data_IF_512003926614
#
_entry.id   IF_512003926614
#
_cell.length_a   1.000
_cell.length_b   1.000
_cell.length_c   1.000
_cell.angle_alpha   90.00
_cell.angle_beta   90.00
_cell.angle_gamma   90.00
#
_symmetry.space_group_name_H-M   'P 1'
#
loop_
_entity.id
_entity.type
_entity.pdbx_description
1 polymer ?
#
# COMPACT_ATOMS: atom_id res chain seq x y z
N UNK A 1 -4.92 29.27 -7.89
CA UNK A 1 -5.68 27.98 -7.82
C UNK A 1 -5.27 27.21 -6.54
N UNK A 2 -5.99 27.52 -5.49
CA UNK A 2 -6.17 26.51 -4.29
C UNK A 2 -6.43 25.32 -4.39
N UNK A 3 -5.76 24.01 -4.40
CA UNK A 3 -5.78 22.55 -4.71
C UNK A 3 -6.83 22.18 -3.72
N UNK A 4 -8.33 21.93 -4.13
CA UNK A 4 -9.60 21.72 -3.23
C UNK A 4 -8.56 20.48 -2.59
N UNK A 5 -9.45 20.87 -0.79
CA UNK A 5 -8.90 19.66 -0.08
C UNK A 5 -9.21 18.50 -0.13
N UNK A 6 -8.78 17.90 -0.01
CA UNK A 6 -8.95 15.94 -0.24
C UNK A 6 -9.80 15.84 0.85
N UNK A 7 -11.48 15.40 0.11
CA UNK A 7 -12.24 14.70 0.88
C UNK A 7 -11.72 13.77 1.70
N UNK A 8 -11.70 13.89 3.17
CA UNK A 8 -11.72 13.18 4.31
C UNK A 8 -12.35 11.15 3.77
N UNK A 9 -11.60 10.50 2.74
CA UNK A 9 -11.87 9.12 2.45
C UNK A 9 -12.04 8.23 3.74
N UNK A 10 -13.06 8.00 4.20
CA UNK A 10 -13.64 7.30 4.54
C UNK A 10 -12.79 6.17 4.82
N UNK A 11 -12.16 5.02 6.54
CA UNK A 11 -11.80 4.09 6.27
C UNK A 11 -12.86 2.91 6.22
N UNK A 12 -12.57 2.13 4.53
CA UNK A 12 -13.02 1.24 3.94
C UNK A 12 -12.94 -0.01 4.39
N UNK A 13 -13.35 -1.48 4.59
CA UNK A 13 -12.80 -2.57 4.83
C UNK A 13 -11.95 -2.92 3.39
N UNK A 14 -10.48 -3.33 3.86
CA UNK A 14 -9.68 -3.58 2.94
C UNK A 14 -10.39 -4.95 2.38
N UNK A 15 -9.83 -5.78 1.25
CA UNK A 15 -10.43 -6.96 0.28
C UNK A 15 -9.14 -7.93 0.82
N UNK A 16 -9.32 -9.15 0.89
CA UNK A 16 -8.63 -10.21 1.43
C UNK A 16 -7.30 -10.11 0.61
N UNK A 17 -7.68 -10.10 -0.85
CA UNK A 17 -6.65 -9.63 -2.00
C UNK A 17 -5.78 -8.44 -1.48
N UNK A 18 -6.39 -7.34 -1.19
CA UNK A 18 -5.25 -6.20 -0.93
C UNK A 18 -4.60 -6.43 0.09
N UNK A 19 -5.16 -7.37 1.36
CA UNK A 19 -4.16 -7.26 2.63
C UNK A 19 -3.24 -8.80 2.19
N UNK A 20 -3.28 -9.49 1.47
CA UNK A 20 -2.48 -10.63 0.76
C UNK A 20 -1.16 -9.94 -0.02
N UNK A 21 -1.49 -8.70 -0.41
CA UNK A 21 -0.74 -7.73 -1.33
C UNK A 21 0.41 -7.01 -0.47
N UNK A 22 -0.10 -6.60 0.75
CA UNK A 22 0.24 -5.98 1.27
C UNK A 22 1.72 -6.82 2.39
N UNK A 23 1.18 -8.13 3.09
CA UNK A 23 1.81 -8.75 3.29
C UNK A 23 2.83 -9.41 2.49
N UNK A 24 2.66 -9.51 1.61
CA UNK A 24 3.79 -10.00 0.13
C UNK A 24 4.83 -8.91 -0.19
N UNK A 25 4.24 -7.56 -0.11
CA UNK A 25 5.35 -6.19 0.14
C UNK A 25 6.25 -6.41 1.29
N UNK A 26 5.20 -6.66 2.73
CA UNK A 26 5.94 -6.44 3.91
C UNK A 26 6.99 -7.30 3.62
N UNK A 27 7.27 -8.49 3.04
CA UNK A 27 8.48 -9.68 2.57
C UNK A 27 9.63 -8.86 2.00
N UNK A 28 9.39 -7.62 1.89
CA UNK A 28 10.71 -6.98 1.26
C UNK A 28 10.02 -7.05 -0.34
N UNK A 29 9.44 -7.81 -0.64
CA UNK A 29 9.28 -8.45 -2.31
C UNK A 29 8.72 -6.88 -3.23
N UNK A 30 8.50 -7.03 -4.46
CA UNK A 30 7.90 -5.99 -4.97
C UNK A 30 6.90 -6.64 -6.01
N UNK A 31 5.51 -5.41 -6.62
CA UNK A 31 5.01 -6.07 -7.72
C UNK A 31 4.80 -5.15 -8.69
N UNK A 32 4.88 -5.95 -9.65
CA UNK A 32 3.95 -4.99 -10.93
C UNK A 32 2.48 -5.31 -10.92
N UNK A 33 1.99 -4.89 -11.85
CA UNK A 33 0.83 -4.72 -12.22
C UNK A 33 0.44 -6.13 -13.10
N UNK A 34 1.50 -7.04 -13.52
CA UNK A 34 1.58 -8.13 -13.79
C UNK A 34 1.58 -9.41 -12.80
N UNK A 35 2.57 -8.88 -12.08
CA UNK A 35 2.52 -10.26 -10.89
C UNK A 35 1.28 -9.83 -10.37
N UNK A 36 0.20 -8.53 -10.27
CA UNK A 36 -1.08 -8.80 -9.06
C UNK A 36 -2.02 -9.59 -9.88
N UNK A 37 -1.75 -9.54 -11.35
CA UNK A 37 -2.59 -10.80 -12.15
C UNK A 37 -1.94 -12.46 -11.59
N UNK A 38 -0.99 -12.50 -12.00
CA UNK A 38 -0.13 -13.68 -12.11
C UNK A 38 -0.37 -14.22 -10.59
N UNK A 39 -0.17 -13.32 -9.41
CA UNK A 39 0.21 -14.16 -8.01
C UNK A 39 -1.13 -14.29 -7.13
N UNK A 40 -2.16 -13.21 -7.33
CA UNK A 40 -3.32 -12.94 -6.77
C UNK A 40 -4.91 -12.92 -7.35
N UNK A 41 -4.86 -13.10 -8.94
CA UNK A 41 -5.85 -12.89 -9.42
C UNK A 41 -6.85 -11.73 -9.62
N UNK A 42 -5.63 -10.59 -9.48
CA UNK A 42 -6.18 -9.11 -9.58
C UNK A 42 -5.94 -8.59 -10.36
N UNK A 43 -6.93 -7.72 -11.85
CA UNK A 43 -6.65 -7.44 -12.05
C UNK A 43 -6.47 -5.40 -12.23
N UNK A 44 -6.97 -5.24 -10.60
CA UNK A 44 -6.82 -3.88 -10.18
C UNK A 44 -5.81 -3.68 -9.07
N UNK A 45 -4.79 -4.30 -9.50
CA UNK A 45 -3.53 -4.57 -8.48
C UNK A 45 -3.00 -2.81 -8.17
N UNK A 46 -2.95 -1.69 -9.09
CA UNK A 46 -2.33 -0.24 -8.97
C UNK A 46 -3.28 0.02 -8.17
N UNK A 47 -4.58 0.06 -8.10
CA UNK A 47 -5.71 0.57 -7.51
C UNK A 47 -6.08 0.37 -6.00
N UNK A 48 -5.87 -1.23 -5.71
CA UNK A 48 -5.39 -1.73 -4.32
C UNK A 48 -4.07 -1.27 -4.12
N UNK A 49 -3.17 -1.39 -4.75
CA UNK A 49 -2.26 -0.32 -3.88
C UNK A 49 -2.13 1.16 -3.66
N UNK A 50 -3.01 1.64 -4.57
CA UNK A 50 -3.26 2.87 -4.13
C UNK A 50 -4.21 2.91 -3.20
N UNK A 51 -4.92 2.12 -2.50
CA UNK A 51 -5.96 2.31 -1.33
C UNK A 51 -4.97 2.58 -0.27
N UNK A 52 -4.35 1.09 -0.42
CA UNK A 52 -3.17 1.15 0.99
C UNK A 52 -2.40 2.50 1.40
N UNK A 53 -2.09 3.27 0.15
CA UNK A 53 -1.32 4.22 0.04
C UNK A 53 -2.10 5.47 0.56
N UNK A 54 -3.26 5.59 -0.08
CA UNK A 54 -4.10 6.98 0.26
C UNK A 54 -5.03 6.89 1.37
N UNK A 55 -5.50 5.90 1.91
CA UNK A 55 -6.64 5.70 2.79
C UNK A 55 -6.15 4.69 4.08
N UNK A 56 -4.78 4.43 4.18
CA UNK A 56 -4.30 3.68 5.21
C UNK A 56 -2.57 4.09 5.41
N UNK A 57 -2.31 5.53 4.93
CA UNK A 57 -1.36 5.83 4.82
C UNK A 57 0.13 5.08 4.92
N UNK A 58 -0.09 3.61 4.03
CA UNK A 58 0.93 3.20 3.75
C UNK A 58 2.29 3.49 3.21
N UNK A 59 3.59 3.74 2.85
CA UNK A 59 4.45 4.05 1.91
C UNK A 59 4.84 3.47 1.35
N UNK A 60 3.90 3.50 0.20
CA UNK A 60 3.84 2.37 -1.27
C UNK A 60 4.88 3.32 -2.24
N UNK A 61 5.95 3.00 -2.39
CA UNK A 61 6.74 3.35 -3.59
C UNK A 61 6.53 3.17 -5.03
N UNK A 62 7.27 3.39 -6.09
CA UNK A 62 7.24 2.86 -7.33
C UNK A 62 8.12 3.37 -8.42
N UNK A 63 8.64 2.73 -9.14
CA UNK A 63 9.77 3.04 -10.09
C UNK A 63 9.60 2.60 -11.50
N UNK A 64 10.21 2.82 -12.57
CA UNK A 64 10.35 2.01 -13.72
C UNK A 64 10.94 1.51 -13.97
N UNK A 65 11.07 0.24 -14.30
CA UNK A 65 12.13 -0.43 -15.43
C UNK A 65 11.68 -0.65 -16.77
N UNK A 66 12.64 -1.38 -17.65
CA UNK A 66 12.40 -2.12 -18.68
C UNK A 66 12.60 -3.52 -18.59
N UNK A 67 11.91 -4.14 -19.11
CA UNK A 67 12.61 -5.83 -19.03
C UNK A 67 13.26 -6.08 -20.13
N UNK A 68 13.39 -7.65 -20.05
CA UNK A 68 14.19 -7.56 -21.72
C UNK A 68 13.94 -7.61 -22.72
N UNK A 69 12.62 -7.77 -23.36
CA UNK A 69 11.76 -7.69 -24.54
C UNK A 69 11.67 -5.51 -24.56
N UNK A 70 12.31 -4.97 -23.63
CA UNK A 70 11.92 -3.63 -23.88
C UNK A 70 10.93 -3.10 -23.73
N UNK A 71 9.93 -3.71 -22.60
CA UNK A 71 8.74 -3.16 -22.59
C UNK A 71 9.04 -2.10 -21.18
N UNK A 72 8.39 -1.19 -20.81
CA UNK A 72 8.31 -0.23 -19.46
C UNK A 72 7.65 -0.82 -18.79
N UNK A 73 7.75 -1.39 -17.82
CA UNK A 73 7.00 -1.59 -16.69
C UNK A 73 7.08 -0.69 -15.29
N UNK A 74 5.93 -0.48 -14.03
CA UNK A 74 5.94 -0.17 -13.21
C UNK A 74 6.22 -0.78 -12.07
N UNK A 75 6.70 -0.89 -11.14
CA UNK A 75 7.27 -1.86 -9.99
C UNK A 75 6.80 -1.09 -8.37
N UNK A 76 6.02 -1.98 -7.67
CA UNK A 76 5.95 -0.78 -6.30
C UNK A 76 5.93 -2.22 -5.00
N UNK A 77 6.53 -1.19 -4.40
CA UNK A 77 7.90 -1.65 -3.04
C UNK A 77 7.43 -0.96 -1.67
N UNK A 78 7.62 -1.53 -0.55
CA UNK A 78 8.04 -0.52 0.68
C UNK A 78 9.17 -0.25 0.71
N UNK A 79 9.39 0.59 1.82
CA UNK A 79 10.44 1.45 2.24
C UNK A 79 10.86 0.12 3.45
N UNK A 80 12.54 -0.05 3.28
CA UNK A 80 13.02 -1.16 4.03
C UNK A 80 12.99 -0.76 5.61
N UNK A 81 12.83 0.46 5.82
CA UNK A 81 12.07 1.26 7.29
C UNK A 81 11.12 0.76 7.91
N UNK A 82 10.57 0.95 7.28
CA UNK A 82 8.90 0.65 7.15
C UNK A 82 8.63 -0.82 7.63
N UNK A 83 9.25 -1.55 6.21
CA UNK A 83 9.32 -3.00 6.66
C UNK A 83 10.07 -3.61 8.15
N UNK A 84 11.28 -3.07 8.41
CA UNK A 84 11.87 -3.63 9.35
C UNK A 84 10.58 -3.37 10.59
N UNK A 85 9.75 -1.95 10.75
CA UNK A 85 9.06 -1.32 11.72
C UNK A 85 7.72 -2.43 12.00
N UNK A 86 7.25 -3.27 10.61
CA UNK A 86 6.17 -3.41 10.74
C UNK A 86 6.34 -5.40 10.33
N UNK A 87 7.02 -5.69 9.48
CA UNK A 87 7.29 -7.05 9.87
C UNK A 87 6.63 -7.66 10.63
N UNK A 88 7.63 -7.97 11.86
CA UNK A 88 7.14 -8.42 12.96
C UNK A 88 5.84 -7.78 13.75
N UNK A 89 5.13 -6.97 13.29
CA UNK A 89 3.95 -6.25 13.99
C UNK A 89 2.70 -7.28 14.02
N UNK A 90 2.12 -7.62 15.20
CA UNK A 90 0.77 -8.13 15.22
C UNK A 90 -0.27 -7.30 14.56
N UNK A 91 -0.14 -6.04 14.51
CA UNK A 91 -0.91 -5.07 14.13
C UNK A 91 -0.74 -4.34 12.55
N UNK A 92 -1.93 -4.33 11.90
CA UNK A 92 -2.15 -3.90 10.67
C UNK A 92 -2.78 -2.43 10.37
N UNK A 93 -2.26 -1.87 9.50
CA UNK A 93 -2.71 -0.34 9.13
C UNK A 93 -4.31 -0.20 8.93
N UNK A 94 -5.04 -1.30 8.75
CA UNK A 94 -6.29 -1.34 8.65
C UNK A 94 -7.18 -2.35 9.92
N UNK A 95 -6.31 -2.46 10.90
CA UNK A 95 -6.76 -2.90 12.17
C UNK A 95 -7.20 -1.63 13.23
N UNK A 96 -8.73 -1.91 13.53
CA UNK A 96 -9.58 -0.79 13.91
C UNK A 96 -8.92 -0.56 15.52
N UNK A 97 -7.79 -0.28 16.19
CA UNK A 97 -7.35 0.32 17.71
C UNK A 97 -6.33 1.14 17.52
N UNK A 98 -6.67 2.06 18.29
CA UNK A 98 -5.16 2.78 18.65
C UNK A 98 -4.65 4.05 17.58
N UNK A 99 -5.52 5.23 17.25
CA UNK A 99 -5.06 6.41 17.58
C UNK A 99 -6.46 7.39 17.74
N UNK A 100 -6.62 7.14 18.96
CA UNK A 100 -7.72 8.15 19.59
C UNK A 100 -6.28 8.82 19.91
N UNK A 101 -6.29 10.11 19.06
CA UNK A 101 -5.04 11.13 20.09
C UNK A 101 -5.64 11.50 21.29
N UNK A 102 -4.69 11.07 22.25
CA UNK A 102 -5.04 12.15 23.63
C UNK A 102 -4.93 13.68 23.04
N UNK A 103 -5.67 14.50 22.86
CA UNK A 103 -6.09 15.88 22.63
C UNK A 103 -5.01 16.91 23.74
N UNK A 104 -3.82 17.00 23.53
CA UNK A 104 -2.78 17.69 24.15
C UNK A 104 -3.56 19.08 23.54
N UNK A 105 -4.28 19.26 24.36
CA UNK A 105 -4.48 21.05 24.43
C UNK A 105 -3.91 21.35 25.84
N UNK A 106 -3.18 22.18 26.41
CA UNK A 106 -3.03 22.83 27.84
C UNK A 106 -3.91 23.97 28.17
#
# INVERSE_FOLDING_TARGET
MKPAPLTQKHKKALSATTKRMYEYLLQGNSLTALDGVQLFGCLCTTQRLGELRRIYGVPIYGDYFFTSNGKRLKRYYLDADYIKQHQNSKNRPWDTSQNANPANDQ
#
